data_IF_228564758344
#
_entry.id   IF_228564758344
#
_cell.length_a   1.000
_cell.length_b   1.000
_cell.length_c   1.000
_cell.angle_alpha   90.00
_cell.angle_beta   90.00
_cell.angle_gamma   90.00
#
_symmetry.space_group_name_H-M   'P 1'
#
loop_
_entity.id
_entity.type
_entity.pdbx_description
1 polymer ?
#
# COMPACT_ATOMS: atom_id res chain seq x y z
N UNK A 1 -6.16 -8.99 -0.66
CA UNK A 1 -5.68 -7.82 -0.48
C UNK A 1 -4.61 -8.22 -1.64
N UNK A 2 -4.16 -7.20 -2.27
CA UNK A 2 -3.04 -6.86 -3.37
C UNK A 2 -2.07 -5.70 -2.56
N UNK A 3 -0.57 -6.23 -2.89
CA UNK A 3 0.47 -5.37 -2.43
C UNK A 3 1.17 -5.06 -3.54
N UNK A 4 1.51 -3.62 -3.66
CA UNK A 4 2.46 -3.13 -5.08
C UNK A 4 3.01 -1.78 -4.59
N UNK A 5 3.74 -1.03 -5.31
CA UNK A 5 3.88 0.17 -5.38
C UNK A 5 3.64 1.07 -6.84
N UNK A 6 3.72 2.50 -7.06
CA UNK A 6 3.58 2.94 -8.11
C UNK A 6 4.52 2.98 -9.09
N UNK A 7 5.55 2.37 -8.65
CA UNK A 7 7.08 1.88 -9.34
C UNK A 7 7.61 1.28 -9.17
N UNK A 8 8.49 0.48 -9.92
CA UNK A 8 8.75 -0.89 -10.30
C UNK A 8 10.51 -0.96 -9.19
N UNK A 9 10.92 0.47 -8.81
CA UNK A 9 12.27 0.10 -7.69
C UNK A 9 11.19 0.05 -6.65
N UNK A 10 10.46 1.13 -5.68
CA UNK A 10 10.00 1.18 -4.94
C UNK A 10 9.18 -0.55 -4.40
N UNK A 11 8.59 -1.12 -5.64
CA UNK A 11 8.47 -2.90 -5.38
C UNK A 11 9.49 -3.97 -5.08
N UNK A 12 10.32 -3.20 -5.44
CA UNK A 12 12.03 -4.11 -5.49
C UNK A 12 12.65 -3.91 -4.44
N UNK A 13 12.80 -2.23 -3.85
CA UNK A 13 13.48 -1.94 -2.27
C UNK A 13 12.26 -2.93 -1.27
N UNK A 14 11.08 -3.04 -1.12
CA UNK A 14 10.43 -3.81 -0.73
C UNK A 14 10.42 -5.46 -0.08
N UNK A 15 10.86 -5.82 -1.77
CA UNK A 15 10.76 -7.73 -1.75
C UNK A 15 12.48 -7.67 -1.45
N UNK A 16 12.75 -7.60 -1.80
CA UNK A 16 14.79 -7.35 -1.87
C UNK A 16 15.13 -7.67 -0.10
N UNK A 17 15.80 -9.01 -0.37
CA UNK A 17 17.04 -9.04 0.93
C UNK A 17 17.95 -10.04 0.51
N UNK A 18 19.01 -8.84 0.62
CA UNK A 18 20.14 -9.84 0.08
C UNK A 18 20.59 -11.36 0.24
N UNK A 19 20.09 -11.52 1.37
CA UNK A 19 20.52 -13.05 2.14
C UNK A 19 19.56 -14.00 1.38
N UNK A 20 18.60 -13.85 0.82
CA UNK A 20 17.78 -14.73 -0.49
C UNK A 20 17.26 -14.51 -1.61
N UNK A 21 18.28 -13.23 -1.99
CA UNK A 21 18.10 -12.68 -3.51
C UNK A 21 19.00 -13.65 -4.26
N UNK A 22 17.54 -14.02 -5.14
CA UNK A 22 18.51 -14.30 -6.53
C UNK A 22 18.69 -13.48 -7.67
N UNK A 23 19.55 -13.84 -8.74
CA UNK A 23 19.94 -13.24 -9.48
C UNK A 23 19.22 -12.39 -10.86
N UNK A 24 17.77 -13.06 -10.61
CA UNK A 24 16.62 -12.24 -11.23
C UNK A 24 15.50 -12.13 -10.47
N UNK A 25 14.79 -10.84 -11.29
CA UNK A 25 13.50 -10.17 -10.45
C UNK A 25 12.55 -10.36 -11.90
N UNK A 26 11.43 -10.64 -11.42
CA UNK A 26 9.77 -10.67 -12.05
C UNK A 26 9.28 -9.30 -11.69
N UNK A 27 8.78 -8.26 -12.65
CA UNK A 27 7.56 -7.54 -12.21
C UNK A 27 6.46 -7.63 -12.81
N UNK A 28 5.26 -6.92 -12.05
CA UNK A 28 4.31 -7.40 -13.20
C UNK A 28 3.52 -6.28 -12.77
N UNK A 29 3.47 -5.64 -14.02
CA UNK A 29 2.44 -4.26 -13.85
C UNK A 29 1.01 -4.18 -14.27
N UNK A 30 0.11 -3.35 -13.07
CA UNK A 30 -0.95 -3.60 -13.49
C UNK A 30 -1.80 -2.32 -13.75
N UNK A 31 -2.77 -2.66 -14.20
CA UNK A 31 -3.45 -0.77 -14.83
C UNK A 31 -5.47 -1.37 -14.26
N UNK A 32 -5.83 -0.31 -13.43
CA UNK A 32 -6.74 0.13 -13.11
C UNK A 32 -7.68 -0.07 -13.77
N UNK A 33 -8.62 -0.87 -13.91
CA UNK A 33 -9.78 -1.00 -15.26
C UNK A 33 -11.05 0.20 -15.15
N UNK A 34 -10.95 0.74 -13.67
CA UNK A 34 -11.82 1.08 -13.52
C UNK A 34 -11.44 2.31 -12.00
N UNK A 35 -12.28 4.07 -11.68
CA UNK A 35 -11.45 4.57 -11.19
C UNK A 35 -11.66 3.52 -9.74
N UNK A 36 -10.53 3.76 -8.75
CA UNK A 36 -10.42 3.22 -7.18
C UNK A 36 -10.72 4.58 -6.23
N UNK A 37 -11.26 4.27 -4.80
CA UNK A 37 -11.70 5.06 -4.47
C UNK A 37 -10.45 4.42 -2.77
N UNK A 38 -8.67 4.93 -3.49
CA UNK A 38 -7.86 4.79 -1.64
C UNK A 38 -8.17 5.66 -0.67
N UNK A 39 -7.75 5.20 0.22
CA UNK A 39 -7.50 6.00 1.64
C UNK A 39 -5.97 6.64 1.28
N UNK A 40 -5.26 7.97 1.26
CA UNK A 40 -4.43 8.29 0.90
C UNK A 40 -3.62 8.57 2.70
N UNK A 41 -2.66 7.55 2.69
CA UNK A 41 -2.52 7.71 4.23
C UNK A 41 -0.81 8.53 4.51
N UNK A 42 -0.38 8.47 2.80
CA UNK A 42 0.91 9.24 2.28
C UNK A 42 0.87 10.70 2.55
N UNK A 43 -0.64 11.49 2.38
CA UNK A 43 -0.54 12.73 2.31
C UNK A 43 -1.71 13.29 3.73
N UNK A 44 -1.48 12.80 4.83
CA UNK A 44 -2.62 13.15 6.14
C UNK A 44 -2.73 14.55 5.72
N UNK A 45 -3.68 15.35 6.41
CA UNK A 45 -3.64 16.59 6.87
C UNK A 45 -2.79 16.88 8.41
N UNK A 46 -2.17 18.34 8.51
CA UNK A 46 -1.63 18.47 9.44
C UNK A 46 -2.59 18.16 11.16
N UNK A 47 -2.02 17.18 11.87
CA UNK A 47 -2.67 17.82 12.81
C UNK A 47 -3.23 19.43 13.78
N UNK A 48 -4.66 19.63 14.00
CA UNK A 48 -4.96 21.07 14.41
C UNK A 48 -4.28 21.31 15.98
N UNK A 49 -3.68 22.68 16.38
CA UNK A 49 -3.44 23.51 17.18
C UNK A 49 -4.58 22.43 19.05
N UNK A 50 -4.29 22.53 20.08
CA UNK A 50 -4.64 21.79 20.82
C UNK A 50 -5.82 23.53 20.97
N UNK A 51 -5.58 24.72 21.00
CA UNK A 51 -6.23 26.00 20.89
C UNK A 51 -6.98 26.08 19.55
N UNK A 52 -6.98 25.29 18.68
CA UNK A 52 -7.59 25.20 17.20
C UNK A 52 -9.27 25.16 17.71
N UNK A 53 -9.97 25.86 17.95
CA UNK A 53 -11.45 26.09 18.30
C UNK A 53 -12.30 25.14 17.46
N UNK A 54 -11.82 25.55 16.19
CA UNK A 54 -12.96 25.16 15.05
C UNK A 54 -12.20 23.85 14.60
N UNK A 55 -11.15 23.48 14.49
CA UNK A 55 -10.84 22.03 14.11
C UNK A 55 -10.49 20.86 15.45
N UNK A 56 -10.35 21.70 16.28
CA UNK A 56 -10.06 20.85 17.52
C UNK A 56 -11.00 19.27 17.71
N UNK A 57 -11.94 19.45 17.25
CA UNK A 57 -12.80 18.05 16.55
C UNK A 57 -12.13 17.15 16.01
N UNK A 58 -11.42 17.67 14.98
CA UNK A 58 -10.37 16.32 14.06
C UNK A 58 -9.05 16.28 14.45
N UNK A 59 -8.75 17.00 15.80
CA UNK A 59 -7.72 16.60 16.56
C UNK A 59 -6.88 15.05 16.83
N UNK A 60 -8.02 14.47 17.17
CA UNK A 60 -8.01 12.76 18.06
C UNK A 60 -7.94 11.99 16.47
N UNK A 61 -8.75 12.07 15.90
CA UNK A 61 -8.66 11.29 14.91
C UNK A 61 -7.53 11.32 13.67
N UNK A 62 -7.12 12.55 13.64
CA UNK A 62 -5.58 12.88 13.10
C UNK A 62 -4.38 12.20 13.43
N UNK A 63 -4.47 12.50 15.00
CA UNK A 63 -3.40 11.74 15.64
C UNK A 63 -3.70 10.18 15.61
N UNK A 64 -4.68 9.21 15.55
CA UNK A 64 -4.75 8.23 15.48
C UNK A 64 -3.74 7.86 13.79
N UNK A 65 -4.73 8.68 12.62
CA UNK A 65 -4.14 8.38 11.47
C UNK A 65 -3.00 8.73 11.49
N UNK A 66 -1.88 9.57 11.94
CA UNK A 66 -0.72 9.91 11.86
C UNK A 66 -0.09 8.44 12.34
N UNK A 67 -0.34 8.28 13.68
CA UNK A 67 -0.17 6.78 14.32
C UNK A 67 -0.52 5.46 13.37
N UNK A 68 -1.67 5.53 13.07
CA UNK A 68 -1.74 4.23 12.34
C UNK A 68 -0.43 4.54 10.77
N UNK A 69 -0.42 5.36 10.32
CA UNK A 69 0.60 5.87 9.32
C UNK A 69 1.51 5.50 9.79
N UNK A 70 2.34 6.04 10.44
CA UNK A 70 3.82 5.50 11.30
C UNK A 70 3.87 4.08 11.66
N UNK A 71 2.79 3.29 11.97
CA UNK A 71 2.98 1.49 11.97
C UNK A 71 2.91 0.86 10.95
N UNK A 72 1.84 1.49 9.97
CA UNK A 72 2.11 0.40 8.94
C UNK A 72 3.12 0.76 7.98
N UNK A 73 3.90 2.09 7.99
CA UNK A 73 5.50 1.88 7.16
C UNK A 73 6.48 1.90 7.73
N UNK A 74 5.99 1.31 9.12
CA UNK A 74 7.48 0.21 9.34
C UNK A 74 7.86 -0.57 9.19
N UNK A 75 9.47 -1.07 8.69
CA UNK A 75 9.66 -2.30 8.13
C UNK A 75 9.22 -3.83 8.97
N UNK A 76 9.23 -4.53 7.56
CA UNK A 76 8.93 -5.73 8.38
C UNK A 76 10.25 -6.63 8.53
N UNK A 77 10.24 -7.02 10.02
CA UNK A 77 11.34 -7.82 10.21
C UNK A 77 10.87 -9.27 10.01
N UNK A 78 11.51 -10.02 9.58
CA UNK A 78 11.33 -11.35 9.40
C UNK A 78 11.61 -12.12 9.82
N UNK A 79 11.50 -12.15 11.75
CA UNK A 79 12.57 -12.81 12.45
C UNK A 79 11.40 -14.30 13.41
N UNK A 80 10.63 -14.52 12.60
CA UNK A 80 9.56 -15.24 12.98
C UNK A 80 8.33 -14.40 13.99
N UNK A 81 8.55 -13.03 14.71
CA UNK A 81 7.71 -12.43 15.36
C UNK A 81 6.94 -11.91 14.87
N UNK A 82 7.06 -11.66 13.61
CA UNK A 82 6.67 -10.57 12.37
C UNK A 82 4.97 -10.59 13.04
N UNK A 83 3.82 -12.05 13.28
CA UNK A 83 2.60 -12.05 13.52
C UNK A 83 1.97 -10.75 14.72
N UNK A 84 2.99 -10.32 15.44
CA UNK A 84 2.91 -9.94 16.93
C UNK A 84 2.48 -8.40 16.54
N UNK A 85 3.35 -7.60 15.93
CA UNK A 85 3.58 -6.09 15.91
C UNK A 85 2.25 -6.08 14.91
N UNK A 86 1.82 -6.51 13.81
CA UNK A 86 1.25 -6.23 12.65
C UNK A 86 -0.11 -6.25 12.78
N UNK A 87 -0.23 -7.25 13.65
CA UNK A 87 -2.06 -7.56 13.67
C UNK A 87 -2.95 -6.52 13.80
N UNK A 88 -2.19 -4.96 14.50
CA UNK A 88 -3.49 -4.12 14.66
C UNK A 88 -3.66 -3.11 13.77
N UNK A 89 -2.10 -3.44 13.15
CA UNK A 89 -2.53 -2.21 11.59
C UNK A 89 -3.49 -3.22 10.31
N UNK A 90 -3.91 -4.51 10.52
CA UNK A 90 -4.60 -5.33 9.48
C UNK A 90 -5.91 -5.39 9.98
N UNK A 91 -5.74 -5.49 11.33
CA UNK A 91 -7.26 -5.04 12.04
C UNK A 91 -7.96 -3.50 11.23
N UNK A 92 -7.25 -2.79 11.85
CA UNK A 92 -7.46 -1.71 11.15
C UNK A 92 -7.71 -1.29 9.60
N UNK A 93 -6.94 -1.77 8.94
CA UNK A 93 -7.14 -2.18 7.21
C UNK A 93 -8.33 -3.48 7.02
N UNK A 94 -8.85 -4.42 7.50
CA UNK A 94 -9.95 -5.03 7.55
C UNK A 94 -11.10 -3.86 7.69
N UNK A 95 -11.45 -3.50 8.65
CA UNK A 95 -11.83 -2.31 9.24
C UNK A 95 -12.50 -1.62 7.97
N UNK A 96 -11.40 -0.45 7.21
CA UNK A 96 -11.30 0.12 6.26
C UNK A 96 -12.26 -0.58 4.73
N UNK A 97 -11.82 -1.72 4.74
CA UNK A 97 -12.18 -2.54 3.75
C UNK A 97 -13.65 -3.11 3.99
N UNK A 98 -14.26 -3.56 5.26
CA UNK A 98 -15.60 -3.94 5.34
C UNK A 98 -16.46 -3.65 6.03
N UNK A 99 -16.04 -2.30 7.59
CA UNK A 99 -16.74 -1.64 7.94
C UNK A 99 -16.92 0.07 7.29
N UNK A 100 -16.35 0.46 7.43
CA UNK A 100 -15.94 1.45 6.90
C UNK A 100 -16.60 2.18 5.54
N UNK A 101 -17.59 2.62 5.19
CA UNK A 101 -18.58 3.46 3.88
C UNK A 101 -18.36 5.31 4.22
N UNK A 102 -18.01 5.85 2.91
CA UNK A 102 -17.96 6.59 2.47
C UNK A 102 -19.76 7.25 2.86
N UNK A 103 -19.78 8.51 2.70
CA UNK A 103 -21.21 9.06 3.25
C UNK A 103 -22.10 8.80 2.62
N UNK A 104 -21.77 8.75 0.95
CA UNK A 104 -22.57 7.72 0.06
C UNK A 104 -22.94 6.26 0.18
N UNK A 105 -22.10 5.68 0.50
CA UNK A 105 -22.18 4.04 1.33
C UNK A 105 -21.17 3.20 0.91
N UNK A 106 -20.53 4.28 -0.38
CA UNK A 106 -19.55 3.36 -1.53
C UNK A 106 -17.78 3.36 -0.18
N UNK A 107 -17.81 1.51 -0.04
CA UNK A 107 -16.59 1.47 0.28
C UNK A 107 -15.42 1.78 -0.63
N UNK A 108 -14.09 1.66 0.59
CA UNK A 108 -12.73 1.97 -0.13
C UNK A 108 -12.12 0.73 -1.49
N UNK A 109 -11.87 1.09 -1.83
CA UNK A 109 -11.16 0.14 -3.06
C UNK A 109 -9.27 -0.34 -2.35
N UNK A 110 -9.08 0.42 -1.51
CA UNK A 110 -7.42 0.15 -1.13
C UNK A 110 -7.07 1.14 -0.18
N UNK A 111 -5.80 1.25 0.32
CA UNK A 111 -5.14 2.06 1.11
C UNK A 111 -3.23 2.36 0.24
N UNK A 112 -3.17 3.74 0.14
CA UNK A 112 -1.89 4.37 -0.10
C UNK A 112 -1.22 4.48 1.05
N UNK A 113 -0.21 4.35 1.28
CA UNK A 113 0.76 4.79 2.34
C UNK A 113 2.50 4.71 2.02
N UNK A 114 3.36 4.92 2.80
CA UNK A 114 4.52 5.03 2.24
C UNK A 114 5.78 3.90 2.12
N UNK A 115 6.35 3.93 1.44
CA UNK A 115 7.34 2.65 1.56
C UNK A 115 8.24 2.70 2.96
N UNK A 116 8.17 1.53 3.35
CA UNK A 116 8.99 0.89 4.73
C UNK A 116 10.38 1.25 4.21
N UNK A 117 10.66 0.94 2.90
CA UNK A 117 12.43 0.88 2.84
C UNK A 117 12.79 2.07 2.09
N UNK A 118 11.91 3.31 1.43
CA UNK A 118 11.95 4.46 0.50
C UNK A 118 10.73 5.04 1.25
N UNK A 119 11.53 6.34 2.25
CA UNK A 119 10.14 7.24 2.88
C UNK A 119 9.25 7.99 1.92
N UNK A 120 9.59 8.61 0.74
CA UNK A 120 9.22 9.41 -0.13
C UNK A 120 8.38 8.44 -1.40
N UNK A 121 8.46 7.21 -1.61
CA UNK A 121 7.83 6.28 -2.29
C UNK A 121 6.41 5.63 -1.74
N UNK A 122 5.59 5.47 -2.23
CA UNK A 122 4.60 5.13 -2.29
C UNK A 122 3.89 3.51 -2.53
N UNK A 123 3.51 3.04 -1.61
CA UNK A 123 3.16 1.46 -1.63
C UNK A 123 1.27 2.04 -1.70
N UNK A 124 0.93 0.75 -2.35
CA UNK A 124 -0.48 0.50 -2.44
C UNK A 124 -0.85 -0.92 -1.61
N UNK A 125 -2.17 -0.48 -1.35
CA UNK A 125 -2.50 -2.05 -0.82
C UNK A 125 -3.78 -1.82 -1.03
N UNK A 126 -4.64 -2.38 -2.18
CA UNK A 126 -5.86 -3.19 -2.58
C UNK A 126 -6.32 -3.91 -2.06
N UNK A 127 -7.51 -3.50 -1.81
CA UNK A 127 -8.76 -4.51 -1.67
C UNK A 127 -9.51 -5.12 -2.80
N UNK A 128 -8.89 -6.06 -3.81
CA UNK A 128 -9.59 -7.19 -4.86
C UNK A 128 -8.85 -8.29 -4.04
N UNK A 129 -10.22 -9.01 -4.75
CA UNK A 129 -9.98 -10.79 -4.90
C UNK A 129 -9.46 -10.99 -6.22
N UNK A 130 -8.71 -12.48 -6.18
CA UNK A 130 -9.02 -12.73 -7.32
C UNK A 130 -9.57 -12.52 -8.81
N UNK A 131 -11.05 -12.61 -8.35
CA UNK A 131 -11.76 -12.53 -9.70
C UNK A 131 -12.03 -11.44 -10.10
N UNK A 132 -11.48 -10.32 -9.39
CA UNK A 132 -11.21 -8.79 -9.37
C UNK A 132 -9.85 -8.35 -10.02
N UNK A 133 -9.46 -9.36 -10.48
CA UNK A 133 -8.41 -9.09 -11.29
C UNK A 133 -8.39 -10.11 -12.51
N UNK A 134 -7.73 -9.37 -14.03
CA UNK A 134 -7.43 -10.24 -15.27
C UNK A 134 -6.33 -10.10 -15.80
N UNK A 135 -6.35 -10.80 -17.24
CA UNK A 135 -5.14 -10.16 -17.87
C UNK A 135 -5.68 -9.66 -19.09
N UNK A 136 -7.12 -9.55 -19.16
CA UNK A 136 -7.56 -8.85 -20.23
C UNK A 136 -8.18 -7.00 -19.58
N UNK A 137 -6.84 -6.15 -20.43
CA UNK A 137 -7.18 -4.81 -20.13
C UNK A 137 -8.49 -4.23 -20.87
N UNK A 138 -9.81 -5.06 -21.53
CA UNK A 138 -10.49 -4.80 -22.20
C UNK A 138 -11.74 -5.13 -21.41
N UNK A 139 -11.56 -6.29 -20.43
CA UNK A 139 -12.43 -6.64 -19.57
C UNK A 139 -13.14 -5.51 -18.80
N UNK A 140 -14.88 -5.52 -18.60
CA UNK A 140 -15.64 -4.94 -17.56
C UNK A 140 -15.74 -5.84 -16.21
N UNK A 141 -16.43 -4.83 -15.32
CA UNK A 141 -16.49 -5.34 -14.37
C UNK A 141 -15.04 -6.14 -13.18
N UNK A 142 -13.98 -5.78 -13.65
CA UNK A 142 -12.93 -5.89 -13.11
C UNK A 142 -11.94 -4.80 -12.46
N UNK A 143 -11.43 -5.40 -11.48
CA UNK A 143 -10.32 -3.65 -10.83
C UNK A 143 -9.52 -3.43 -11.30
N UNK A 144 -8.47 -4.31 -11.90
CA UNK A 144 -7.15 -4.48 -11.86
C UNK A 144 -6.69 -5.78 -13.57
N UNK A 145 -5.90 -5.21 -13.97
CA UNK A 145 -5.57 -5.86 -15.49
C UNK A 145 -4.19 -6.16 -15.44
N UNK A 146 -3.83 -7.04 -15.29
CA UNK A 146 -1.94 -7.76 -16.03
C UNK A 146 -2.03 -6.48 -17.24
N UNK A 147 -1.21 -5.71 -17.10
CA UNK A 147 -0.92 -4.85 -18.42
C UNK A 147 0.41 -5.03 -18.95
N UNK A 148 1.37 -5.92 -18.65
CA UNK A 148 2.73 -6.11 -18.68
C UNK A 148 3.79 -7.05 -17.60
N UNK A 149 4.13 -7.80 -18.35
CA UNK A 149 5.14 -8.95 -17.37
C UNK A 149 6.88 -8.45 -17.73
N UNK A 150 7.89 -7.87 -16.99
CA UNK A 150 9.12 -7.75 -17.53
C UNK A 150 10.11 -8.74 -16.42
N UNK A 151 11.35 -9.24 -16.65
CA UNK A 151 12.22 -9.55 -15.92
C UNK A 151 13.12 -9.60 -16.04
N UNK A 152 14.47 -8.67 -15.03
CA UNK A 152 15.25 -7.76 -14.85
C UNK A 152 16.47 -8.39 -14.18
N UNK A 153 17.81 -8.20 -14.76
CA UNK A 153 18.75 -8.72 -14.08
C UNK A 153 19.41 -7.90 -12.88
N UNK A 154 19.68 -8.01 -11.75
CA UNK A 154 20.06 -7.23 -10.35
C UNK A 154 20.84 -7.15 -10.31
N UNK A 155 22.01 -5.95 -10.48
CA UNK A 155 22.95 -5.62 -10.08
C UNK A 155 23.36 -5.51 -8.41
N UNK A 156 23.44 -6.76 -7.99
CA UNK A 156 24.19 -6.57 -6.11
C UNK A 156 24.86 -5.26 -5.98
N UNK A 157 25.75 -4.44 -6.96
CA UNK A 157 26.64 -3.68 -6.28
C UNK A 157 26.15 -2.37 -6.29
N UNK A 158 24.80 -2.17 -6.79
CA UNK A 158 24.36 -1.05 -7.14
C UNK A 158 22.85 -1.21 -6.47
N UNK A 159 22.23 -2.31 -6.52
CA UNK A 159 21.11 -2.71 -6.17
C UNK A 159 20.15 -2.01 -6.87
N UNK A 160 20.32 -1.92 -8.32
CA UNK A 160 19.37 -1.60 -9.53
C UNK A 160 19.44 -2.68 -10.51
N UNK A 161 18.89 -2.61 -11.97
CA UNK A 161 18.60 -3.60 -12.58
C UNK A 161 19.64 -2.98 -14.22
N UNK A 162 19.98 -4.28 -14.03
CA UNK A 162 20.86 -4.44 -16.11
C UNK A 162 19.43 -4.57 -16.82
#
# INVERSE_FOLDING_TARGET
>A
MFYGALDEMTTFKEVFQMDTAKDTVTFGSFKTLKPLQLLDLSNLPKIPSMFDEKDYSRRMPLLFMHDFEADVTKPIIKDGLEHIEYVPTQIVAEHFRHVFKQSNGTPLDGILYRSSRAPTEICVALFCTKDECTDDITATGKKLALFSVSRKTINFATQTFV
#
